data_IF_952152884607
#
_entry.id   IF_952152884607
#
_cell.length_a   1.000
_cell.length_b   1.000
_cell.length_c   1.000
_cell.angle_alpha   90.00
_cell.angle_beta   90.00
_cell.angle_gamma   90.00
#
_symmetry.space_group_name_H-M   'P 1'
#
loop_
_entity.id
_entity.type
_entity.pdbx_description
1 polymer ?
#
# COMPACT_ATOMS: atom_id res chain seq x y z
N UNK A 1 -14.00 24.47 -0.11
CA UNK A 1 -13.11 23.32 0.83
C UNK A 1 -13.26 22.07 0.92
N UNK A 2 -11.99 21.32 0.19
CA UNK A 2 -12.44 19.80 -0.02
C UNK A 2 -12.79 18.79 0.67
N UNK A 3 -14.37 18.59 0.88
CA UNK A 3 -14.65 17.41 1.78
C UNK A 3 -13.80 16.44 1.77
N UNK A 4 -13.40 15.56 2.94
CA UNK A 4 -13.00 14.81 3.22
C UNK A 4 -13.64 12.88 2.20
N UNK A 5 -12.58 12.31 1.76
CA UNK A 5 -13.15 11.19 0.67
C UNK A 5 -13.91 10.31 1.59
N UNK A 6 -14.34 9.05 1.56
CA UNK A 6 -14.60 7.97 2.14
C UNK A 6 -13.60 6.68 1.54
N UNK A 7 -12.77 6.60 2.49
CA UNK A 7 -11.40 5.76 2.10
C UNK A 7 -11.93 4.44 2.10
N UNK A 8 -11.76 3.24 1.27
CA UNK A 8 -11.90 2.17 1.45
C UNK A 8 -10.65 1.25 0.87
N UNK A 9 -10.33 0.28 1.21
CA UNK A 9 -9.58 -0.62 0.88
C UNK A 9 -10.48 -2.49 0.39
N UNK A 10 -10.76 -2.64 -0.36
CA UNK A 10 -11.03 -3.95 -1.21
C UNK A 10 -10.19 -4.96 -1.60
N UNK A 11 -10.25 -6.22 -1.22
CA UNK A 11 -9.62 -6.97 -1.72
C UNK A 11 -9.75 -7.10 -3.52
N UNK A 12 -8.85 -7.49 -3.66
CA UNK A 12 -8.77 -7.87 -5.37
C UNK A 12 -9.81 -8.89 -5.39
N UNK A 13 -10.93 -8.55 -6.80
CA UNK A 13 -11.85 -9.37 -7.51
C UNK A 13 -11.46 -9.30 -9.28
N UNK A 14 -12.06 -10.52 -10.10
CA UNK A 14 -11.96 -10.06 -11.22
C UNK A 14 -12.39 -9.08 -11.39
N UNK A 15 -13.58 -7.79 -11.32
CA UNK A 15 -13.59 -6.76 -11.51
C UNK A 15 -12.57 -5.74 -11.52
N UNK A 16 -11.76 -5.92 -10.89
CA UNK A 16 -10.77 -4.88 -10.80
C UNK A 16 -9.03 -5.05 -11.74
N UNK A 17 -9.47 -6.39 -12.33
CA UNK A 17 -8.29 -7.05 -13.40
C UNK A 17 -8.47 -5.92 -13.95
N UNK A 18 -9.17 -5.57 -14.72
CA UNK A 18 -8.88 -4.77 -15.76
C UNK A 18 -8.15 -3.54 -15.72
N UNK A 19 -8.72 -3.04 -14.68
CA UNK A 19 -8.37 -1.71 -14.13
C UNK A 19 -6.88 -1.35 -13.62
N UNK A 20 -6.80 -2.32 -12.96
CA UNK A 20 -5.18 -2.87 -12.28
C UNK A 20 -4.28 -2.53 -13.48
N UNK A 21 -4.39 -3.73 -14.57
CA UNK A 21 -3.49 -3.75 -15.94
C UNK A 21 -3.51 -2.84 -16.40
N UNK A 22 -4.45 -1.64 -16.46
CA UNK A 22 -4.11 0.12 -17.31
C UNK A 22 -3.48 0.52 -16.20
N UNK A 23 -3.89 0.64 -14.78
CA UNK A 23 -2.93 1.55 -13.76
C UNK A 23 -1.14 0.76 -13.59
N UNK A 24 -1.26 -0.36 -13.52
CA UNK A 24 0.49 -1.41 -13.27
C UNK A 24 0.97 -0.57 -15.48
N UNK A 25 0.41 -0.37 -16.48
CA UNK A 25 0.63 -0.25 -17.55
C UNK A 25 1.20 1.14 -17.99
N UNK A 26 0.87 2.31 -17.11
CA UNK A 26 0.88 3.84 -17.08
C UNK A 26 2.32 4.23 -17.04
N UNK A 27 3.01 4.81 -18.01
CA UNK A 27 4.44 5.11 -17.71
C UNK A 27 4.95 5.32 -16.46
N UNK A 28 4.59 6.48 -15.90
CA UNK A 28 5.02 6.81 -14.56
C UNK A 28 4.61 5.37 -13.29
N UNK A 29 3.08 5.13 -13.53
CA UNK A 29 3.56 3.77 -12.27
C UNK A 29 4.60 2.60 -12.84
N UNK A 30 5.56 2.05 -14.22
CA UNK A 30 5.95 1.52 -14.34
C UNK A 30 7.28 1.19 -13.91
N UNK A 31 7.56 3.21 -14.39
CA UNK A 31 8.83 3.83 -13.43
C UNK A 31 9.39 3.13 -12.45
N UNK A 32 8.07 2.93 -11.80
CA UNK A 32 8.32 2.95 -10.37
C UNK A 32 8.73 1.30 -9.87
N UNK A 33 8.36 0.96 -10.88
CA UNK A 33 7.98 -0.84 -10.18
C UNK A 33 9.53 -1.58 -10.98
N UNK A 34 9.29 -2.35 -9.81
CA UNK A 34 10.41 -3.34 -10.53
C UNK A 34 10.85 -3.69 -11.76
N UNK A 35 10.24 -4.02 -12.35
CA UNK A 35 9.83 -3.74 -14.24
C UNK A 35 9.60 -3.08 -14.64
N UNK A 36 9.84 -2.21 -15.67
CA UNK A 36 9.31 -1.32 -16.42
C UNK A 36 8.78 -1.51 -17.73
N UNK A 37 8.40 -2.78 -18.35
CA UNK A 37 8.54 -3.21 -19.63
C UNK A 37 6.83 -3.37 -19.46
N UNK A 38 6.35 -3.33 -20.74
CA UNK A 38 4.24 -3.33 -20.84
C UNK A 38 4.45 -4.81 -20.42
N UNK A 39 3.51 -4.52 -19.84
CA UNK A 39 2.71 -5.95 -19.26
C UNK A 39 1.53 -6.09 -20.53
N UNK A 40 1.37 -7.37 -21.57
CA UNK A 40 0.60 -7.63 -22.33
C UNK A 40 -0.62 -8.04 -21.30
N UNK A 41 -1.76 -8.05 -22.08
CA UNK A 41 -3.17 -8.07 -21.50
C UNK A 41 -3.28 -9.61 -20.73
N UNK A 42 -2.92 -10.61 -21.99
CA UNK A 42 -2.97 -12.08 -21.67
C UNK A 42 -2.01 -12.53 -19.98
N UNK A 43 -0.68 -11.83 -20.45
CA UNK A 43 0.31 -11.88 -18.81
C UNK A 43 -0.45 -11.61 -17.84
N UNK A 44 -0.98 -10.02 -17.86
CA UNK A 44 -1.78 -9.93 -16.64
C UNK A 44 -2.15 -10.81 -15.87
N UNK A 45 -3.28 -11.43 -17.19
CA UNK A 45 -4.57 -11.93 -16.49
C UNK A 45 -4.28 -13.69 -15.57
N UNK A 46 -2.92 -14.23 -16.46
CA UNK A 46 -2.29 -14.91 -15.83
C UNK A 46 -2.14 -14.58 -14.51
N UNK A 47 -1.13 -13.92 -14.39
CA UNK A 47 -0.50 -13.36 -13.39
C UNK A 47 -1.47 -12.85 -12.14
N UNK A 48 -2.76 -12.10 -12.29
CA UNK A 48 -3.90 -11.68 -11.22
C UNK A 48 -4.38 -12.61 -11.39
N UNK A 49 -4.57 -13.93 -11.59
CA UNK A 49 -5.95 -15.22 -11.40
C UNK A 49 -4.65 -16.20 -10.30
N UNK A 50 -3.30 -16.11 -10.54
CA UNK A 50 -2.24 -17.25 -9.52
C UNK A 50 -2.02 -15.69 -8.72
N UNK A 51 -2.19 -14.29 -8.45
CA UNK A 51 -2.53 -13.69 -7.20
C UNK A 51 -3.61 -13.38 -6.26
N UNK A 52 -4.98 -13.80 -7.01
CA UNK A 52 -5.93 -14.15 -6.23
C UNK A 52 -6.04 -15.24 -5.46
N UNK A 53 -5.41 -16.26 -5.95
CA UNK A 53 -5.07 -17.87 -5.22
C UNK A 53 -4.34 -18.12 -4.25
N UNK A 54 -2.91 -16.97 -3.98
CA UNK A 54 -1.97 -17.09 -3.22
C UNK A 54 -2.17 -16.46 -2.05
N UNK A 55 -2.03 -17.68 -0.67
CA UNK A 55 -2.61 -17.54 0.51
C UNK A 55 -1.50 -16.30 0.82
N UNK A 56 -0.75 -16.29 0.96
CA UNK A 56 0.50 -15.60 0.79
C UNK A 56 0.64 -14.30 0.68
N UNK A 57 -0.45 -13.96 0.05
CA UNK A 57 -0.79 -12.53 -0.38
C UNK A 57 -1.67 -11.82 -0.07
N UNK A 58 -2.08 -10.10 -0.13
CA UNK A 58 -3.21 -9.99 0.22
C UNK A 58 -3.00 -8.30 -0.63
N UNK A 59 -3.98 -8.66 -1.62
CA UNK A 59 -3.58 -7.54 -2.46
C UNK A 59 -5.01 -6.70 -2.31
N UNK A 60 -5.40 -4.98 -2.15
CA UNK A 60 -6.43 -4.52 -1.79
C UNK A 60 -6.44 -3.07 -3.32
N UNK A 61 -7.83 -2.88 -3.56
CA UNK A 61 -7.78 -1.91 -4.42
C UNK A 61 -8.42 -0.52 -3.52
N UNK A 62 -7.62 0.61 -3.42
CA UNK A 62 -7.97 1.43 -3.11
C UNK A 62 -9.11 2.42 -3.66
N UNK A 63 -10.23 2.76 -2.99
CA UNK A 63 -11.63 3.26 -3.27
C UNK A 63 -11.56 4.99 -2.31
N UNK A 64 -11.97 6.01 -3.22
CA UNK A 64 -12.31 7.20 -2.75
C UNK A 64 -13.63 6.90 -3.34
N UNK A 65 -14.38 7.46 -2.66
CA UNK A 65 -16.50 7.61 -2.70
C UNK A 65 -16.34 6.53 -3.69
N UNK A 66 -16.41 5.11 -3.32
CA UNK A 66 -16.95 3.91 -4.72
C UNK A 66 -15.85 3.95 -5.44
N UNK A 67 -14.84 4.98 -6.06
CA UNK A 67 -13.99 5.11 -7.07
C UNK A 67 -12.86 4.69 -6.73
N UNK A 68 -12.31 3.36 -7.81
CA UNK A 68 -10.80 2.67 -7.68
C UNK A 68 -10.04 3.95 -8.33
N UNK A 69 -9.18 4.18 -7.05
CA UNK A 69 -7.91 5.36 -7.42
C UNK A 69 -6.12 4.49 -7.48
N UNK A 70 -5.92 3.26 -5.82
CA UNK A 70 -4.92 3.25 -6.55
C UNK A 70 -4.88 1.38 -6.04
N UNK A 71 -3.46 1.13 -5.40
CA UNK A 71 -3.72 -0.28 -4.97
C UNK A 71 -2.38 -0.50 -3.87
N UNK A 72 -2.69 -1.21 -3.18
CA UNK A 72 -1.97 -1.60 -1.79
C UNK A 72 -1.47 -2.91 -2.15
N UNK A 73 -0.38 -3.93 -1.53
CA UNK A 73 -0.06 -4.64 -1.88
C UNK A 73 0.79 -5.30 -0.75
N UNK A 74 0.58 -6.79 -0.22
CA UNK A 74 1.32 -7.39 0.92
C UNK A 74 1.94 -8.81 0.61
N UNK A 75 3.10 -9.29 0.46
CA UNK A 75 3.68 -10.40 0.29
C UNK A 75 4.07 -11.07 1.18
N UNK A 76 3.73 -12.07 1.85
CA UNK A 76 4.96 -12.75 3.09
C UNK A 76 5.64 -13.38 2.33
N UNK A 77 6.86 -13.02 2.56
CA UNK A 77 8.23 -13.44 2.18
C UNK A 77 8.92 -14.38 3.03
N UNK A 78 8.92 -14.17 4.10
CA UNK A 78 9.89 -15.12 5.21
C UNK A 78 9.07 -14.39 6.52
N UNK A 79 8.20 -15.09 7.51
CA UNK A 79 7.57 -14.92 8.95
C UNK A 79 8.86 -14.64 9.84
N UNK A 80 8.69 -13.49 10.75
CA UNK A 80 7.40 -12.78 10.70
C UNK A 80 7.17 -11.63 9.82
N UNK A 81 7.99 -11.44 8.91
CA UNK A 81 8.71 -10.51 7.66
C UNK A 81 7.42 -10.39 6.16
N UNK A 82 7.27 -9.49 6.07
CA UNK A 82 5.90 -9.02 5.13
C UNK A 82 6.65 -7.92 4.27
N UNK A 83 6.84 -8.12 2.76
CA UNK A 83 6.67 -7.38 2.13
C UNK A 83 5.68 -6.73 1.67
N UNK A 84 5.95 -4.88 1.04
CA UNK A 84 4.64 -4.70 1.17
C UNK A 84 5.12 -3.64 0.09
N UNK A 85 3.66 -3.14 -0.74
CA UNK A 85 4.43 -2.00 -2.03
C UNK A 85 2.85 -1.06 -1.81
N UNK A 86 2.56 -0.06 -2.80
CA UNK A 86 1.56 0.70 -2.95
C UNK A 86 1.63 1.42 -4.36
N UNK A 87 0.29 1.81 -5.03
CA UNK A 87 0.54 3.07 -5.65
C UNK A 87 -0.73 3.32 -6.41
N UNK A 88 -0.89 4.99 -6.99
CA UNK A 88 -1.94 5.58 -7.29
C UNK A 88 -2.19 5.42 -8.77
N UNK A 89 -3.44 4.23 -9.01
CA UNK A 89 -3.66 4.24 -10.33
C UNK A 89 -3.78 5.88 -11.49
N UNK A 90 -4.75 6.72 -10.25
CA UNK A 90 -5.05 7.75 -10.63
C UNK A 90 -4.50 8.74 -10.13
N UNK A 91 -4.51 10.70 -11.10
CA UNK A 91 -3.80 11.43 -10.92
C UNK A 91 -4.71 12.23 -10.21
N UNK A 92 -6.42 12.46 -10.43
CA UNK A 92 -7.11 13.46 -10.11
C UNK A 92 -8.00 12.83 -8.56
N UNK A 93 -6.52 12.63 -7.38
CA UNK A 93 -6.77 11.83 -6.37
C UNK A 93 -7.61 12.74 -5.42
N UNK A 94 -7.77 12.64 -4.31
CA UNK A 94 -7.47 13.63 -2.82
C UNK A 94 -6.36 13.80 -2.32
N UNK A 95 -6.09 15.20 -2.66
CA UNK A 95 -4.57 15.01 -1.86
C UNK A 95 -4.26 14.50 -0.37
N UNK A 96 -3.19 13.68 -0.30
CA UNK A 96 -2.74 13.02 0.81
C UNK A 96 -3.41 11.73 0.22
N UNK A 97 -3.69 11.33 -0.71
CA UNK A 97 -4.39 10.06 -1.00
C UNK A 97 -3.04 9.03 -0.48
N UNK A 98 -1.66 8.93 -1.22
CA UNK A 98 -0.50 8.43 -0.79
C UNK A 98 -0.05 8.49 0.48
N UNK A 99 -0.20 9.38 1.16
CA UNK A 99 -0.51 8.89 2.88
C UNK A 99 -1.59 7.93 3.27
N UNK A 100 -2.40 8.25 3.00
CA UNK A 100 -3.65 7.02 3.12
C UNK A 100 -3.05 5.73 2.92
N UNK A 101 -2.41 5.40 1.70
CA UNK A 101 -1.96 4.13 1.20
C UNK A 101 -0.93 3.52 2.17
N UNK A 102 -0.05 4.62 3.03
CA UNK A 102 0.91 4.46 3.86
C UNK A 102 0.39 4.29 5.49
N UNK A 103 -0.63 5.01 5.33
CA UNK A 103 -1.33 4.67 6.70
C UNK A 103 -1.95 2.99 6.98
N UNK A 104 -2.64 3.17 5.43
CA UNK A 104 -3.62 1.23 5.42
C UNK A 104 -2.42 0.56 5.76
N UNK A 105 -1.17 0.75 5.28
CA UNK A 105 0.01 -0.63 4.87
C UNK A 105 0.24 -0.81 6.32
N UNK A 106 0.31 0.13 7.44
CA UNK A 106 0.66 0.27 8.91
C UNK A 106 -0.42 -0.49 9.76
N UNK A 107 -1.08 -0.03 9.75
CA UNK A 107 -2.83 -0.10 10.02
C UNK A 107 -3.62 -2.00 9.55
N UNK A 108 -3.39 -2.36 8.16
CA UNK A 108 -3.22 -3.41 7.81
C UNK A 108 -2.30 -4.79 8.74
N UNK A 109 -1.13 -4.53 8.41
CA UNK A 109 -0.14 -5.14 9.38
C UNK A 109 0.01 -5.59 11.07
N UNK A 110 -0.97 -4.20 11.67
CA UNK A 110 -1.51 -4.85 12.89
C UNK A 110 -2.56 -5.72 13.26
N UNK A 111 -3.96 -5.68 12.01
CA UNK A 111 -4.27 -6.49 11.99
C UNK A 111 -3.88 -8.14 12.02
N UNK A 112 -2.61 -8.20 11.08
CA UNK A 112 -2.17 -9.58 11.08
C UNK A 112 -1.31 -10.26 12.50
N UNK A 113 -1.71 -11.27 12.37
CA UNK A 113 -0.87 -11.83 14.07
C UNK A 113 0.66 -12.50 13.50
N UNK A 114 0.67 -13.03 12.24
CA UNK A 114 2.06 -13.24 11.98
C UNK A 114 2.91 -12.42 11.18
N UNK A 115 2.47 -11.04 11.05
CA UNK A 115 3.54 -9.84 10.82
C UNK A 115 4.20 -9.36 12.00
N UNK A 116 5.50 -9.38 11.88
CA UNK A 116 5.83 -8.44 12.97
C UNK A 116 6.72 -7.40 12.58
N UNK A 117 6.90 -7.43 11.06
CA UNK A 117 7.73 -6.63 10.20
C UNK A 117 7.45 -6.07 8.97
N UNK A 118 7.14 -4.55 8.41
CA UNK A 118 6.89 -4.43 7.06
C UNK A 118 8.57 -4.41 6.01
N UNK A 119 8.62 -4.71 5.16
CA UNK A 119 9.85 -4.58 4.37
C UNK A 119 9.48 -3.82 3.16
N UNK A 120 9.86 -2.77 2.58
CA UNK A 120 10.13 -2.36 1.62
C UNK A 120 10.81 -1.79 0.89
N UNK A 121 10.84 -2.38 -0.63
CA UNK A 121 11.95 -1.21 -1.47
C UNK A 121 11.69 -0.48 -2.27
N UNK A 122 12.37 0.43 -2.27
CA UNK A 122 11.96 2.40 -3.01
C UNK A 122 13.32 2.34 -3.94
N UNK A 123 13.06 2.46 -5.31
CA UNK A 123 13.59 3.43 -6.36
C UNK A 123 14.44 4.51 -5.56
N UNK A 124 15.54 4.32 -5.57
CA UNK A 124 16.71 5.52 -5.10
C UNK A 124 15.80 7.33 -5.94
N UNK A 125 14.93 7.17 -7.25
CA UNK A 125 14.65 8.54 -7.72
C UNK A 125 13.31 8.86 -7.40
N UNK A 126 12.61 7.47 -6.13
CA UNK A 126 11.23 8.06 -5.60
C UNK A 126 11.28 8.98 -4.58
N UNK A 127 11.20 10.16 -5.16
CA UNK A 127 10.89 11.34 -3.66
C UNK A 127 9.93 11.32 -3.21
N UNK A 128 8.81 10.44 -3.64
CA UNK A 128 7.48 10.61 -2.86
C UNK A 128 7.60 9.24 -2.12
N UNK A 129 8.01 8.63 -2.37
CA UNK A 129 7.73 7.18 -1.17
C UNK A 129 9.09 7.63 -0.50
N UNK A 130 9.98 8.07 -0.38
CA UNK A 130 10.73 8.39 0.13
C UNK A 130 10.62 9.31 1.05
N UNK A 131 10.04 10.09 0.92
CA UNK A 131 9.33 11.43 1.70
C UNK A 131 8.32 10.87 2.96
N UNK A 132 7.29 10.09 1.98
CA UNK A 132 6.45 9.12 2.83
C UNK A 132 7.11 8.46 3.91
N UNK A 133 8.02 7.82 3.44
CA UNK A 133 8.81 6.59 4.58
C UNK A 133 9.70 7.42 5.87
N UNK A 134 10.34 9.04 5.28
CA UNK A 134 10.89 9.64 6.06
C UNK A 134 9.59 10.22 7.47
N UNK A 135 8.54 10.36 6.48
CA UNK A 135 7.36 11.26 8.17
C UNK A 135 6.68 10.14 8.18
N UNK A 136 6.80 9.24 8.31
CA UNK A 136 6.68 7.81 8.82
C UNK A 136 7.47 7.09 9.85
N UNK A 137 9.01 7.58 9.73
CA UNK A 137 10.30 6.83 10.63
C UNK A 137 10.52 5.59 10.29
N UNK A 138 10.52 5.40 8.84
CA UNK A 138 11.25 3.93 8.74
C UNK A 138 12.40 4.02 8.96
N UNK A 139 12.67 2.72 9.48
CA UNK A 139 14.13 2.22 9.50
C UNK A 139 14.93 1.84 8.00
N UNK A 140 15.79 2.45 7.90
CA UNK A 140 17.03 1.72 6.68
C UNK A 140 17.03 0.39 7.15
N UNK A 141 17.33 -0.63 5.69
CA UNK A 141 17.54 -1.86 5.68
C UNK A 141 19.21 -2.13 4.51
N UNK A 142 19.42 -3.12 4.53
CA UNK A 142 20.48 -3.37 3.78
C UNK A 142 19.74 -3.08 2.21
N UNK A 143 19.91 -2.58 1.57
CA UNK A 143 19.65 -2.57 0.27
C UNK A 143 20.27 -4.02 -0.97
N UNK A 144 18.82 -4.11 -2.19
CA UNK A 144 19.27 -5.59 -2.80
C UNK A 144 20.08 -4.80 -4.09
N UNK A 145 20.64 -3.21 -4.20
CA UNK A 145 21.15 -3.10 -5.23
C UNK A 145 21.44 -1.45 -5.12
N UNK A 146 22.96 -0.94 -5.92
CA UNK A 146 22.77 0.62 -5.72
C UNK A 146 21.49 1.74 -6.36
N UNK A 147 20.19 0.57 -7.16
CA UNK A 147 19.22 1.33 -7.87
C UNK A 147 18.25 1.56 -6.64
N UNK A 148 17.94 0.86 -5.39
CA UNK A 148 16.67 0.61 -4.78
C UNK A 148 17.87 1.27 -3.17
N UNK A 149 16.53 1.53 -1.90
CA UNK A 149 16.48 1.70 -0.72
C UNK A 149 15.53 0.70 -0.25
N UNK A 150 15.98 0.01 0.93
CA UNK A 150 15.28 -0.92 1.38
C UNK A 150 15.11 -0.34 3.17
N UNK A 151 13.77 -0.30 3.34
CA UNK A 151 13.58 -0.05 4.49
C UNK A 151 12.41 -0.95 5.59
N UNK A 152 12.61 -1.19 6.84
CA UNK A 152 11.77 -1.57 7.69
C UNK A 152 10.73 -1.30 8.88
N UNK A 153 9.58 -1.40 9.18
CA UNK A 153 8.86 -1.14 10.12
C UNK A 153 8.27 -2.17 10.81
N UNK A 154 8.64 -1.93 12.16
CA UNK A 154 8.20 -3.02 13.51
C UNK A 154 7.36 -2.55 13.41
N UNK A 155 5.86 -3.64 13.65
CA UNK A 155 4.32 -3.51 14.07
C UNK A 155 4.38 -3.14 15.23
N UNK A 156 4.91 -3.16 16.16
CA UNK A 156 5.13 -2.65 17.67
C UNK A 156 5.09 -1.42 17.75
N UNK A 157 6.38 -1.02 16.85
CA UNK A 157 6.66 0.50 16.41
C UNK A 157 5.42 1.48 15.99
N UNK A 158 4.60 0.80 15.25
CA UNK A 158 3.20 1.25 14.71
C UNK A 158 2.54 1.52 16.19
N UNK A 159 2.14 0.48 16.86
CA UNK A 159 1.13 0.48 17.38
C UNK A 159 1.57 1.44 18.56
N UNK A 160 2.60 1.73 18.78
CA UNK A 160 2.95 2.90 19.91
C UNK A 160 3.18 4.49 19.35
N UNK A 161 2.80 4.25 18.14
CA UNK A 161 3.86 5.51 17.75
C UNK A 161 2.25 6.56 16.79
N UNK A 162 1.47 5.78 16.18
CA UNK A 162 0.26 5.84 15.44
C UNK A 162 -0.06 7.22 16.08
N UNK A 163 -0.56 7.35 16.88
CA UNK A 163 -1.65 8.91 16.90
C UNK A 163 -0.30 10.01 17.27
N UNK A 164 1.01 9.76 17.67
CA UNK A 164 1.78 10.79 17.47
C UNK A 164 2.25 11.12 15.83
N UNK A 165 1.96 10.18 15.50
CA UNK A 165 2.92 10.25 13.60
C UNK A 165 1.61 10.76 13.09
N UNK A 166 0.02 10.33 13.31
CA UNK A 166 -1.02 11.12 12.46
C UNK A 166 -1.25 12.72 13.10
N UNK A 167 -1.00 13.19 14.44
CA UNK A 167 -0.75 14.18 15.14
C UNK A 167 -0.05 15.24 14.18
N UNK A 168 0.92 15.21 13.59
CA UNK A 168 1.64 15.92 12.57
C UNK A 168 0.95 15.90 11.18
N UNK A 169 0.08 15.39 11.08
CA UNK A 169 -1.03 15.73 9.54
C UNK A 169 -2.21 16.50 9.76
N UNK A 170 -2.38 17.31 9.02
CA UNK A 170 -3.68 18.51 8.77
C UNK A 170 -5.20 17.36 9.12
N UNK A 171 -5.91 18.34 9.64
CA UNK A 171 -6.33 18.15 10.56
C UNK A 171 -7.75 16.90 9.06
N UNK A 172 -7.73 16.84 8.32
CA UNK A 172 -8.30 16.55 7.27
C UNK A 172 -8.06 15.44 7.46
N UNK A 173 -6.14 14.96 6.84
CA UNK A 173 -5.80 14.04 6.84
C UNK A 173 -6.24 13.02 7.49
N UNK A 174 -5.74 13.49 9.13
CA UNK A 174 -6.24 13.12 10.42
C UNK A 174 -7.11 11.95 10.38
N UNK A 175 -8.67 12.66 9.93
CA UNK A 175 -10.17 12.29 9.74
C UNK A 175 -9.91 10.95 9.15
N UNK A 176 -9.35 11.16 8.05
CA UNK A 176 -9.44 10.43 6.72
C UNK A 176 -8.99 9.20 6.99
N UNK A 177 -7.37 8.94 7.86
CA UNK A 177 -6.82 7.77 8.72
C UNK A 177 -7.59 6.89 9.43
N UNK A 178 -8.40 7.65 9.96
CA UNK A 178 -9.60 7.58 11.03
C UNK A 178 -10.31 6.64 10.85
N UNK A 179 -11.01 6.78 9.83
CA UNK A 179 -11.83 6.36 8.98
C UNK A 179 -11.81 5.20 7.89
N UNK A 180 -10.52 5.03 7.68
CA UNK A 180 -9.93 3.46 6.83
C UNK A 180 -10.84 2.36 7.24
N UNK A 181 -11.45 2.10 6.10
CA UNK A 181 -12.06 0.79 6.46
C UNK A 181 -11.35 -0.49 5.37
N UNK A 182 -10.92 -1.59 5.79
CA UNK A 182 -10.84 -2.58 4.75
C UNK A 182 -11.75 -3.83 4.44
N UNK A 183 -12.25 -4.27 3.13
CA UNK A 183 -13.62 -5.03 2.61
C UNK A 183 -13.02 -6.11 2.42
N UNK A 184 -13.52 -7.66 2.87
CA UNK A 184 -14.56 -7.64 4.19
C UNK A 184 -13.27 -7.14 5.10
N UNK A 185 -14.45 -6.90 5.77
CA UNK A 185 -13.93 -6.89 7.31
C UNK A 185 -12.79 -7.75 7.98
N UNK A 186 -11.78 -7.24 8.23
CA UNK A 186 -10.69 -7.88 9.05
C UNK A 186 -11.36 -9.03 9.99
N UNK A 187 -11.62 -10.29 10.28
CA UNK A 187 -12.15 -10.61 11.68
C UNK A 187 -11.45 -10.21 12.85
N UNK A 188 -12.13 -9.42 13.54
CA UNK A 188 -11.09 -8.87 14.81
C UNK A 188 -10.15 -9.91 15.05
N UNK A 189 -8.92 -10.12 15.55
CA UNK A 189 -7.87 -11.17 16.12
C UNK A 189 -8.98 -11.25 17.73
N UNK A 190 -8.98 -12.39 17.98
CA UNK A 190 -10.01 -12.62 19.39
C UNK A 190 -8.99 -11.69 19.99
N UNK A 191 -9.36 -11.26 21.38
CA UNK A 191 -8.85 -10.28 22.15
C UNK A 191 -8.66 -11.59 23.02
#
# INVERSE_FOLDING_TARGET
MSTRPQTEFTLFNDNYCRTIWQWRNLPRVREQMRSTEEISWQNHQRWFQSALQDPNRSDFVMLQNERPIGALNFTQVQEPCWEWGCYLGETNVWPGSGLLLEVAALDYALLQNNCQQLYAEVKVQNKGALALHKLFEYQTAEPPNADYLAFTYQRDTWQQQRERVLAKLPKPHQEAAAAIVFTPAHPASPS
#
